data_IF_343938423776
#
_entry.id   IF_343938423776
#
_cell.length_a   1.000
_cell.length_b   1.000
_cell.length_c   1.000
_cell.angle_alpha   90.00
_cell.angle_beta   90.00
_cell.angle_gamma   90.00
#
_symmetry.space_group_name_H-M   'P 1'
#
loop_
_entity.id
_entity.type
_entity.pdbx_description
1 polymer ?
#
# COMPACT_ATOMS: atom_id res chain seq x y z
N UNK A 1 -5.69 13.22 10.14
CA UNK A 1 -4.13 13.20 10.22
C UNK A 1 -4.11 14.83 9.49
N UNK A 2 -3.26 15.60 11.13
CA UNK A 2 -2.84 16.82 10.71
C UNK A 2 -1.50 16.56 9.76
N UNK A 3 -1.10 17.50 8.49
CA UNK A 3 -0.37 17.57 7.61
C UNK A 3 0.86 17.84 8.29
N UNK A 4 1.48 18.24 9.24
CA UNK A 4 2.42 17.91 10.03
C UNK A 4 3.32 16.91 10.06
N UNK A 5 2.11 15.83 10.65
CA UNK A 5 2.30 14.26 10.91
C UNK A 5 2.77 13.64 9.42
N UNK A 6 1.72 13.89 8.19
CA UNK A 6 1.89 13.39 6.73
C UNK A 6 3.60 13.73 6.11
N UNK A 7 3.97 14.57 6.85
CA UNK A 7 5.16 15.38 6.33
C UNK A 7 6.17 14.47 6.84
N UNK A 8 6.08 14.40 8.20
CA UNK A 8 7.26 13.56 9.12
C UNK A 8 7.03 12.21 9.11
N UNK A 9 5.83 11.30 8.81
CA UNK A 9 5.68 10.14 8.14
C UNK A 9 6.32 9.89 6.92
N UNK A 10 6.61 10.46 6.07
CA UNK A 10 7.26 10.44 4.77
C UNK A 10 8.92 10.40 4.54
N UNK A 11 9.02 11.63 5.33
CA UNK A 11 10.36 11.40 5.75
C UNK A 11 11.40 10.35 6.44
N UNK A 12 10.19 9.45 7.25
CA UNK A 12 10.77 8.57 8.02
C UNK A 12 11.15 7.38 6.59
N UNK A 13 9.82 7.29 6.13
CA UNK A 13 9.81 6.38 4.60
C UNK A 13 10.55 6.77 4.15
N UNK A 14 11.04 8.03 3.79
CA UNK A 14 12.38 8.14 2.85
C UNK A 14 13.40 7.41 3.62
N UNK A 15 13.61 7.96 4.61
CA UNK A 15 15.13 7.72 5.66
C UNK A 15 15.11 6.41 5.44
N UNK A 16 13.94 5.25 5.67
CA UNK A 16 14.57 3.83 6.11
C UNK A 16 13.63 3.20 3.87
N UNK A 17 14.16 3.50 3.09
CA UNK A 17 14.23 3.60 1.83
C UNK A 17 12.71 2.55 1.11
N UNK A 18 11.62 3.12 2.31
CA UNK A 18 10.30 1.72 1.71
C UNK A 18 9.36 3.05 0.87
N UNK A 19 9.62 4.58 0.57
CA UNK A 19 8.97 5.30 -0.18
C UNK A 19 9.93 5.15 -1.46
N UNK A 20 10.75 4.94 -1.09
CA UNK A 20 11.46 4.61 -3.14
C UNK A 20 11.47 3.66 -3.35
N UNK A 21 11.20 2.77 -2.84
CA UNK A 21 10.46 1.03 -3.39
C UNK A 21 9.10 0.90 -3.70
N UNK A 22 8.52 1.55 -2.99
CA UNK A 22 6.77 1.65 -3.22
C UNK A 22 6.64 2.23 -4.38
N UNK A 23 7.62 3.25 -4.85
CA UNK A 23 7.40 4.33 -5.91
C UNK A 23 7.89 3.31 -7.41
N UNK A 24 9.12 2.37 -7.13
CA UNK A 24 9.51 1.68 -8.64
C UNK A 24 8.27 0.58 -8.37
N UNK A 25 8.27 -0.47 -7.26
CA UNK A 25 6.93 -0.88 -7.80
C UNK A 25 5.75 -0.44 -7.93
N UNK A 26 5.00 0.38 -7.70
CA UNK A 26 3.99 1.52 -8.50
C UNK A 26 4.69 1.44 -10.20
N UNK A 27 5.31 1.87 -10.15
CA UNK A 27 5.45 2.65 -11.75
C UNK A 27 5.51 0.85 -12.46
N UNK A 28 5.98 -0.39 -11.87
CA UNK A 28 6.31 -1.72 -12.09
C UNK A 28 5.04 -2.47 -12.92
N UNK A 29 4.18 -2.00 -11.87
CA UNK A 29 2.43 -2.22 -11.53
C UNK A 29 1.75 -1.52 -12.76
N UNK A 30 2.54 -0.86 -12.98
CA UNK A 30 1.61 0.43 -14.38
C UNK A 30 0.33 1.27 -13.04
N UNK A 31 0.81 1.35 -11.93
CA UNK A 31 0.05 2.53 -11.24
C UNK A 31 0.10 3.76 -11.62
N UNK A 32 -0.56 4.75 -11.68
CA UNK A 32 -0.36 6.24 -11.81
C UNK A 32 0.08 6.92 -10.74
N UNK A 33 0.25 6.37 -9.49
CA UNK A 33 0.83 6.67 -8.15
C UNK A 33 1.13 5.84 -6.84
N UNK A 34 1.99 5.73 -6.24
CA UNK A 34 2.09 4.96 -4.71
C UNK A 34 0.58 5.24 -4.04
N UNK A 35 -0.22 6.02 -4.26
CA UNK A 35 -1.56 5.80 -3.76
C UNK A 35 -2.34 4.81 -4.29
N UNK A 36 -2.37 5.01 -5.87
CA UNK A 36 -2.97 4.33 -6.69
C UNK A 36 -3.20 2.04 -6.09
N UNK A 37 -1.23 2.45 -6.01
CA UNK A 37 -0.65 1.43 -5.53
C UNK A 37 -1.33 0.53 -4.14
N UNK A 38 -1.04 1.17 -3.33
CA UNK A 38 -1.75 1.11 -2.02
C UNK A 38 -3.45 0.64 -2.06
N UNK A 39 -3.81 1.09 -2.61
CA UNK A 39 -5.58 0.93 -3.27
C UNK A 39 -5.57 -0.22 -3.62
N UNK A 40 -4.65 -0.23 -4.64
CA UNK A 40 -5.06 -1.84 -5.42
C UNK A 40 -4.61 -3.09 -4.19
N UNK A 41 -3.33 -2.93 -3.41
CA UNK A 41 -2.43 -3.91 -2.63
C UNK A 41 -3.88 -3.87 -1.42
N UNK A 42 -4.35 -2.74 -0.82
CA UNK A 42 -5.56 -3.40 0.23
C UNK A 42 -6.60 -4.11 -0.35
N UNK A 43 -7.56 -4.10 -1.51
CA UNK A 43 -8.10 -4.37 -2.16
C UNK A 43 -7.79 -5.89 -2.53
N UNK A 44 -6.59 -6.44 -2.98
CA UNK A 44 -5.93 -7.33 -2.85
C UNK A 44 -5.79 -8.34 -1.83
N UNK A 45 -5.64 -7.46 -0.79
CA UNK A 45 -5.41 -8.08 0.66
C UNK A 45 -6.97 -8.24 1.43
N UNK A 46 -7.92 -7.95 0.83
CA UNK A 46 -9.61 -8.23 1.05
C UNK A 46 -9.88 -9.34 0.45
N UNK A 47 -9.43 -9.29 -0.73
CA UNK A 47 -10.19 -10.55 -1.23
C UNK A 47 -9.35 -11.47 -1.29
N UNK A 48 -8.19 -11.53 -0.75
CA UNK A 48 -7.34 -12.90 -0.48
C UNK A 48 -7.95 -13.00 0.83
N UNK A 49 -8.34 -12.32 2.25
CA UNK A 49 -9.18 -12.69 3.08
C UNK A 49 -10.56 -13.36 3.06
N UNK A 50 -11.35 -12.57 1.96
CA UNK A 50 -12.80 -13.19 1.66
C UNK A 50 -12.90 -14.21 1.43
N UNK A 51 -11.68 -15.35 0.45
CA UNK A 51 -11.28 -16.22 -0.12
C UNK A 51 -11.01 -17.27 1.27
N UNK A 52 -10.37 -16.49 2.17
CA UNK A 52 -9.81 -17.72 3.07
C UNK A 52 -10.98 -17.76 4.36
N UNK A 53 -12.14 -16.64 4.45
CA UNK A 53 -12.98 -17.12 5.52
C UNK A 53 -13.98 -17.75 4.77
N UNK A 54 -13.79 -18.00 3.30
CA UNK A 54 -15.04 -18.84 2.69
C UNK A 54 -14.54 -19.66 1.77
N UNK A 55 -13.48 -20.20 2.81
CA UNK A 55 -12.82 -22.02 2.65
C UNK A 55 -13.01 -22.12 3.69
N UNK A 56 -13.11 -21.84 5.34
CA UNK A 56 -13.44 -22.42 6.34
C UNK A 56 -14.65 -22.24 6.42
N UNK A 57 -15.41 -23.23 5.44
CA UNK A 57 -16.79 -23.39 6.20
C UNK A 57 -17.62 -23.38 7.03
N UNK A 58 -18.40 -22.53 7.24
CA UNK A 58 -19.64 -23.00 7.86
C UNK A 58 -20.96 -22.98 7.63
#
# INVERSE_FOLDING_TARGET
>A
MSSFKRKMQRQIQKNNGTLLHKKVVARKMGCKSVEEYNRRMARREKNLKEMEDNKDGK
#
